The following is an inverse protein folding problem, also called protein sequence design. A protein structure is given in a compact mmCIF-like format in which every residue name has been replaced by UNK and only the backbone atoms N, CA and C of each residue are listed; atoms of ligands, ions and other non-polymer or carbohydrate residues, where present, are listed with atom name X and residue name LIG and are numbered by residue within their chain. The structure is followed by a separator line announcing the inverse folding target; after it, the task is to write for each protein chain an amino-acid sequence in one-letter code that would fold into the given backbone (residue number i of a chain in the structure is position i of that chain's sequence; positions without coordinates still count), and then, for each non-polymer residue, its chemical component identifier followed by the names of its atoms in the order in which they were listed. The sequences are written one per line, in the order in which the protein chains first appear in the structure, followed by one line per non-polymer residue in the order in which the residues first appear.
data_IF_116861659309
#
_entry.id   IF_116861659309
#
_cell.length_a   1.000
_cell.length_b   1.000
_cell.length_c   1.000
_cell.angle_alpha   90.00
_cell.angle_beta   90.00
_cell.angle_gamma   90.00
#
_symmetry.space_group_name_H-M   'P 1'
#
loop_
_entity.id
_entity.type
_entity.pdbx_description
1 polymer ?
#
# COMPACT_ATOMS: atom_id res chain seq x y z
N UNK A 1 -3.38 -52.48 35.46
CA UNK A 1 -2.21 -52.01 35.21
C UNK A 1 -2.94 -50.82 34.11
N UNK A 2 -2.82 -49.52 35.04
CA UNK A 2 -3.93 -48.39 34.45
C UNK A 2 -2.81 -47.72 33.50
N UNK A 3 -2.89 -47.26 32.50
CA UNK A 3 -2.50 -45.91 31.63
C UNK A 3 -3.04 -45.55 30.84
N UNK A 4 -4.42 -45.42 30.43
CA UNK A 4 -4.74 -44.21 30.58
C UNK A 4 -3.75 -43.01 30.17
N UNK A 5 -3.61 -42.17 28.93
CA UNK A 5 -3.50 -40.67 28.69
C UNK A 5 -3.62 -40.72 27.43
N UNK A 6 -5.32 -39.70 27.56
CA UNK A 6 -5.02 -38.94 26.35
C UNK A 6 -4.21 -38.65 24.75
N UNK A 7 -5.59 -39.05 23.89
CA UNK A 7 -5.87 -37.89 22.77
C UNK A 7 -5.49 -36.90 23.00
N UNK A 8 -4.64 -36.07 22.05
CA UNK A 8 -4.18 -34.75 21.73
C UNK A 8 -4.07 -34.58 20.13
N UNK A 9 -6.00 -34.11 20.16
CA UNK A 9 -5.95 -33.47 18.67
C UNK A 9 -5.70 -32.40 18.10
N UNK A 10 -4.87 -32.85 17.11
CA UNK A 10 -4.94 -31.87 15.99
C UNK A 10 -5.19 -31.95 14.55
N UNK A 11 -6.66 -31.45 14.36
CA UNK A 11 -7.09 -31.26 12.99
C UNK A 11 -6.48 -30.78 12.60
N UNK A 12 -5.08 -30.67 11.86
CA UNK A 12 -4.13 -29.56 10.45
C UNK A 12 -5.51 -29.83 9.49
N UNK A 13 -6.42 -29.05 9.49
CA UNK A 13 -7.52 -28.62 8.16
C UNK A 13 -6.59 -28.16 7.09
N UNK A 14 -5.62 -29.05 5.94
CA UNK A 14 -4.86 -28.67 4.99
C UNK A 14 -5.80 -28.22 4.05
N UNK A 15 -6.04 -27.10 3.81
CA UNK A 15 -7.47 -26.10 3.35
C UNK A 15 -6.50 -27.05 1.22
N UNK A 16 -6.73 -27.83 1.04
CA UNK A 16 -6.72 -28.26 -0.30
C UNK A 16 -6.70 -27.03 -0.95
N UNK A 17 -5.98 -26.31 -2.51
CA UNK A 17 -5.73 -25.50 -2.58
C UNK A 17 -6.09 -26.28 -4.04
N UNK A 18 -7.91 -26.09 -4.41
CA UNK A 18 -8.26 -26.17 -6.06
C UNK A 18 -7.63 -25.07 -7.02
N UNK A 19 -6.65 -25.85 -7.55
CA UNK A 19 -6.11 -25.20 -9.11
C UNK A 19 -7.33 -24.97 -9.60
N UNK A 20 -7.64 -23.69 -9.78
CA UNK A 20 -8.61 -23.02 -10.83
C UNK A 20 -7.45 -22.87 -12.15
N UNK A 21 -7.57 -23.71 -13.11
CA UNK A 21 -7.18 -24.29 -14.37
C UNK A 21 -8.35 -23.09 -15.23
N UNK A 22 -7.79 -22.03 -15.34
CA UNK A 22 -8.43 -20.67 -15.99
C UNK A 22 -8.35 -20.73 -17.13
N UNK A 23 -9.55 -21.33 -17.94
CA UNK A 23 -9.68 -21.54 -19.34
C UNK A 23 -9.22 -20.08 -19.88
N UNK A 24 -8.39 -20.21 -21.24
CA UNK A 24 -8.02 -19.15 -21.58
C UNK A 24 -9.08 -18.49 -22.68
N UNK A 25 -9.84 -17.50 -21.90
CA UNK A 25 -10.64 -16.43 -22.31
C UNK A 25 -10.13 -15.04 -22.69
N UNK A 26 -9.68 -14.74 -23.61
CA UNK A 26 -8.96 -13.54 -23.70
C UNK A 26 -9.68 -12.24 -23.63
N UNK A 27 -10.11 -11.86 -21.92
CA UNK A 27 -10.65 -10.88 -21.10
C UNK A 27 -9.48 -10.04 -20.99
N UNK A 28 -9.06 -9.17 -21.76
CA UNK A 28 -7.70 -8.11 -21.70
C UNK A 28 -8.20 -7.71 -20.37
N UNK A 29 -7.62 -8.28 -19.03
CA UNK A 29 -7.54 -7.51 -18.06
C UNK A 29 -7.41 -5.87 -18.28
N UNK A 30 -8.46 -5.48 -17.58
CA UNK A 30 -8.07 -3.57 -17.80
C UNK A 30 -7.71 -3.33 -16.73
N UNK A 31 -6.19 -2.90 -17.09
CA UNK A 31 -5.32 -2.30 -15.55
C UNK A 31 -6.05 -1.32 -14.78
N UNK A 32 -6.44 -1.50 -13.56
CA UNK A 32 -6.85 -0.32 -12.86
C UNK A 32 -5.40 0.96 -12.73
N UNK A 33 -5.73 1.76 -12.88
CA UNK A 33 -4.78 2.97 -12.46
C UNK A 33 -5.10 3.10 -10.86
N UNK A 34 -4.20 3.30 -10.22
CA UNK A 34 -3.99 3.51 -8.57
C UNK A 34 -2.94 4.57 -8.57
N UNK A 35 -4.27 5.78 -7.61
CA UNK A 35 -3.59 7.30 -7.65
C UNK A 35 -2.47 6.40 -6.74
N UNK A 36 -1.39 7.84 -6.51
CA UNK A 36 0.02 7.97 -5.57
C UNK A 36 -0.47 7.94 -4.02
N UNK A 37 -1.45 8.69 -3.49
CA UNK A 37 -1.90 8.74 -2.50
C UNK A 37 -2.30 7.49 -1.71
N UNK A 38 -3.29 6.65 -2.85
CA UNK A 38 -3.42 5.50 -2.13
C UNK A 38 -2.17 4.70 -1.91
N UNK A 39 -1.55 4.13 -2.27
CA UNK A 39 -0.24 3.35 -2.22
C UNK A 39 0.64 3.93 -1.08
N UNK A 40 0.34 5.05 -0.72
CA UNK A 40 0.97 5.87 0.09
C UNK A 40 0.25 5.37 1.65
N UNK A 41 -0.99 5.65 1.79
CA UNK A 41 -1.86 4.82 2.89
C UNK A 41 -1.52 3.61 3.06
N UNK A 42 -1.58 2.34 1.79
CA UNK A 42 -1.12 1.14 2.02
C UNK A 42 -0.09 0.91 2.88
N UNK A 43 1.21 2.11 2.31
CA UNK A 43 2.81 1.60 3.19
C UNK A 43 2.63 2.28 4.08
N UNK A 44 1.64 3.38 4.81
CA UNK A 44 1.52 3.61 5.96
C UNK A 44 0.88 2.70 7.03
N UNK A 45 -0.03 1.91 6.32
CA UNK A 45 -1.11 0.69 6.96
C UNK A 45 0.32 -0.55 7.31
N UNK A 46 1.03 -0.56 6.39
CA UNK A 46 2.08 -1.98 7.10
C UNK A 46 2.91 -1.49 7.52
N UNK A 47 3.18 0.01 7.63
CA UNK A 47 4.48 0.64 8.56
C UNK A 47 3.75 0.53 9.87
N UNK A 48 2.21 0.71 10.13
CA UNK A 48 1.50 0.13 11.50
C UNK A 48 1.36 -1.56 11.79
N UNK A 49 1.83 -1.97 11.00
CA UNK A 49 1.96 -3.79 11.09
C UNK A 49 0.15 -4.14 11.14
N UNK A 50 -0.52 -3.52 10.32
CA UNK A 50 -2.01 -3.71 9.94
C UNK A 50 -2.21 -4.83 9.36
N UNK A 51 -2.77 -5.94 9.12
CA UNK A 51 -2.88 -7.36 8.60
C UNK A 51 -3.15 -6.87 7.22
N UNK A 52 -2.97 -7.42 5.79
CA UNK A 52 -2.78 -7.16 4.52
C UNK A 52 -4.56 -7.63 4.32
N UNK A 53 -5.66 -8.66 5.21
CA UNK A 53 -6.48 -8.94 4.49
C UNK A 53 -7.48 -7.56 5.28
N UNK A 54 -6.81 -6.75 6.15
CA UNK A 54 -7.37 -5.85 6.69
C UNK A 54 -7.57 -4.57 5.74
N UNK A 55 -6.28 -4.14 5.49
CA UNK A 55 -6.07 -3.24 4.26
C UNK A 55 -6.87 -3.67 3.19
N UNK A 56 -6.86 -5.02 2.72
CA UNK A 56 -7.23 -5.32 1.56
C UNK A 56 -9.20 -4.91 1.57
N UNK A 57 -10.00 -5.24 3.10
CA UNK A 57 -11.18 -5.02 3.19
C UNK A 57 -11.53 -3.31 3.69
N UNK A 58 -10.80 -3.06 3.46
CA UNK A 58 -11.04 -1.44 4.03
C UNK A 58 -10.58 -0.62 2.85
N UNK A 59 -9.83 -0.62 1.82
CA UNK A 59 -9.11 0.15 0.17
C UNK A 59 -10.10 -0.67 -0.46
N UNK A 60 -10.83 -2.08 -0.63
CA UNK A 60 -10.88 -3.06 -1.68
C UNK A 60 -10.22 -3.08 -2.83
N UNK A 61 -8.58 -3.50 -2.32
CA UNK A 61 -7.99 -4.15 -3.38
C UNK A 61 -7.37 -4.93 -3.47
N UNK A 62 -7.19 -5.97 -4.07
CA UNK A 62 -6.70 -6.68 -4.37
C UNK A 62 -5.03 -7.47 -3.16
N UNK A 63 -5.31 -8.52 -3.06
CA UNK A 63 -4.30 -8.89 -2.02
C UNK A 63 -2.61 -8.53 -3.24
N UNK A 64 -3.36 -9.25 -4.43
CA UNK A 64 -1.75 -9.48 -5.30
C UNK A 64 -1.50 -8.07 -5.80
N UNK A 65 -2.12 -6.94 -5.67
CA UNK A 65 -2.04 -5.54 -5.71
C UNK A 65 -1.43 -4.75 -4.62
N UNK A 66 -1.63 -5.67 -3.44
CA UNK A 66 -1.09 -4.85 -1.95
C UNK A 66 0.25 -5.02 -1.47
N UNK A 67 0.76 -6.55 -1.93
CA UNK A 67 1.99 -7.16 -2.25
C UNK A 67 2.69 -6.55 -3.48
N UNK A 68 2.29 -6.54 -4.55
CA UNK A 68 3.17 -5.11 -5.32
C UNK A 68 3.37 -4.31 -4.45
N UNK A 69 2.64 -3.32 -4.10
CA UNK A 69 3.09 -1.89 -3.94
C UNK A 69 3.99 -2.27 -2.14
N UNK A 70 3.78 -3.12 -1.79
CA UNK A 70 5.03 -3.60 -0.79
C UNK A 70 6.23 -3.66 -1.30
N UNK A 71 6.67 -4.77 -2.02
CA UNK A 71 7.59 -5.09 -2.92
C UNK A 71 7.82 -3.71 -3.81
N UNK A 72 7.63 -2.44 -3.91
CA UNK A 72 7.63 -1.33 -4.54
C UNK A 72 7.92 -0.34 -3.50
N UNK A 73 8.21 -0.37 -2.67
CA UNK A 73 7.67 0.68 -1.81
C UNK A 73 8.78 1.81 -1.46
N UNK A 74 10.16 1.23 -1.81
CA UNK A 74 11.24 2.46 -2.05
C UNK A 74 11.00 3.30 -3.34
N UNK A 75 10.83 2.66 -4.37
CA UNK A 75 10.33 3.43 -5.84
C UNK A 75 9.31 4.52 -5.40
N UNK A 76 7.73 3.81 -4.58
CA UNK A 76 7.22 4.70 -4.29
C UNK A 76 7.52 6.38 -3.50
N UNK A 77 8.14 5.49 -2.76
CA UNK A 77 8.92 6.57 -1.65
C UNK A 77 9.55 7.49 -2.42
N UNK A 78 10.83 7.25 -3.34
CA UNK A 78 11.04 8.22 -4.27
C UNK A 78 10.62 8.97 -5.10
N UNK A 79 9.42 8.34 -5.68
CA UNK A 79 8.08 9.22 -6.40
C UNK A 79 7.43 10.74 -5.62
N UNK A 80 6.99 9.89 -4.28
CA UNK A 80 6.58 11.36 -3.39
C UNK A 80 7.95 11.83 -3.36
N UNK A 81 8.67 12.20 -3.39
CA UNK A 81 10.38 12.72 -2.80
C UNK A 81 10.24 13.84 -4.71
N UNK A 82 10.38 13.19 -5.06
CA UNK A 82 10.33 14.12 -6.95
C UNK A 82 9.02 15.11 -6.84
N UNK A 83 8.07 14.89 -6.46
CA UNK A 83 6.71 15.51 -6.63
C UNK A 83 6.10 16.83 -5.54
N UNK A 84 6.55 16.61 -4.44
CA UNK A 84 7.31 17.13 -3.37
C UNK A 84 7.88 18.07 -3.67
N UNK A 85 9.52 17.98 -4.56
CA UNK A 85 10.31 18.82 -5.02
C UNK A 85 9.87 20.07 -5.86
N UNK A 86 9.08 19.29 -6.74
CA UNK A 86 8.65 20.21 -7.77
C UNK A 86 7.67 20.77 -7.67
N UNK A 87 6.37 20.14 -6.80
CA UNK A 87 5.49 21.40 -5.92
C UNK A 87 6.28 22.16 -5.19
N UNK A 88 7.29 22.35 -4.26
CA UNK A 88 7.82 23.41 -3.33
C UNK A 88 8.63 24.14 -4.31
N UNK A 89 9.15 23.82 -5.46
CA UNK A 89 9.99 24.65 -6.05
C UNK A 89 8.95 25.82 -6.78
N UNK A 90 7.82 25.24 -7.14
CA UNK A 90 6.83 26.41 -8.00
C UNK A 90 6.35 27.30 -6.90
N UNK A 91 6.34 26.73 -5.29
CA UNK A 91 5.75 27.73 -4.75
C UNK A 91 7.05 28.71 -4.08
N UNK A 92 8.30 28.04 -4.04
CA UNK A 92 9.25 29.42 -3.87
C UNK A 92 9.64 30.32 -5.02
N UNK A 93 9.76 29.63 -5.89
CA UNK A 93 9.86 30.65 -7.03
C UNK A 93 8.73 31.68 -7.65
N UNK A 94 7.75 31.75 -6.89
CA UNK A 94 6.61 32.39 -6.95
C UNK A 94 6.41 33.90 -6.08
N UNK A 95 7.10 33.78 -4.84
CA UNK A 95 7.27 34.83 -3.87
C UNK A 95 8.42 35.38 -4.42
N UNK A 96 8.09 37.00 -4.84
CA UNK A 96 9.37 37.99 -4.67
C UNK A 96 9.99 38.59 -3.64
N UNK A 97 10.83 39.00 -3.88
CA UNK A 97 11.83 39.39 -2.65
C UNK A 97 11.35 40.90 -2.02
N UNK A 98 10.31 41.56 -2.96
CA UNK A 98 9.73 42.41 -2.46
C UNK A 98 8.47 41.76 -1.48
N UNK A 99 7.67 41.08 -1.60
CA UNK A 99 6.86 40.35 -0.93
C UNK A 99 7.26 39.97 0.21
N UNK A 100 8.49 39.47 0.14
CA UNK A 100 9.21 38.86 1.37
C UNK A 100 9.22 40.28 2.25
N UNK A 101 9.65 40.94 1.87
CA UNK A 101 10.37 42.56 2.83
C UNK A 101 9.08 42.71 3.01
N UNK A 102 8.22 43.29 2.48
CA UNK A 102 7.12 43.48 2.96
C UNK A 102 6.41 42.82 4.01
N UNK A 103 6.09 41.56 4.17
CA UNK A 103 5.65 40.65 5.62
C UNK A 103 6.54 40.73 6.14
N UNK A 104 8.09 40.94 6.00
CA UNK A 104 8.84 41.17 7.13
C UNK A 104 8.75 42.41 8.22
N UNK A 105 8.15 43.99 7.38
CA UNK A 105 8.07 45.07 8.19
C UNK A 105 6.18 44.94 8.78
N UNK A 106 5.86 43.78 8.07
CA UNK A 106 3.98 43.91 9.06
C UNK A 106 4.30 43.09 10.17
N UNK A 107 5.04 41.93 10.32
CA UNK A 107 5.18 41.08 11.31
C UNK A 107 6.00 41.86 12.52
#
# INVERSE_FOLDING_TARGET
FLCLFTNMDSQVKTRKRVIRVQDNLISKRIRKSITLDIKLDVLKRYDRGERTADIERQLGLNESTLRTIRDNAEKIRASVKTVTKLSTFRVTVSRSTIMEKMESMLI
#
